data_IF_477481215663
#
_entry.id   IF_477481215663
#
_cell.length_a   1.000
_cell.length_b   1.000
_cell.length_c   1.000
_cell.angle_alpha   90.00
_cell.angle_beta   90.00
_cell.angle_gamma   90.00
#
_symmetry.space_group_name_H-M   'P 1'
#
loop_
_entity.id
_entity.type
_entity.pdbx_description
1 polymer ?
#
# COMPACT_ATOMS: atom_id res chain seq x y z
N UNK A 1 1.46 22.10 -0.82
CA UNK A 1 2.69 21.14 -1.16
C UNK A 1 1.62 20.70 -2.94
N UNK A 2 2.37 21.15 -4.01
CA UNK A 2 1.87 20.96 -4.73
C UNK A 2 2.08 19.55 -5.63
N UNK A 3 1.07 19.23 -6.34
CA UNK A 3 0.65 17.91 -6.54
C UNK A 3 1.95 17.88 -8.35
N UNK A 4 2.53 17.31 -8.53
CA UNK A 4 3.11 16.93 -9.89
C UNK A 4 2.39 17.07 -10.95
N UNK A 5 1.36 16.88 -10.64
CA UNK A 5 0.53 16.70 -12.43
C UNK A 5 0.35 18.41 -13.03
N UNK A 6 0.85 19.39 -11.84
CA UNK A 6 0.65 21.22 -12.03
C UNK A 6 1.87 21.28 -13.18
N UNK A 7 2.65 20.54 -12.84
CA UNK A 7 4.22 20.75 -13.68
C UNK A 7 4.35 20.19 -15.10
N UNK A 8 4.34 18.41 -14.88
CA UNK A 8 4.18 18.09 -16.07
C UNK A 8 2.98 17.05 -16.48
N UNK A 9 1.75 17.46 -17.17
CA UNK A 9 0.30 17.18 -17.42
C UNK A 9 0.70 15.47 -18.35
N UNK A 10 1.38 15.53 -18.99
CA UNK A 10 1.67 14.70 -20.20
C UNK A 10 2.54 13.03 -19.70
N UNK A 11 3.10 13.56 -17.96
CA UNK A 11 3.81 12.43 -17.39
C UNK A 11 3.37 10.93 -17.16
N UNK A 12 3.22 10.26 -17.47
CA UNK A 12 2.91 9.00 -16.95
C UNK A 12 3.88 8.45 -15.45
N UNK A 13 3.10 9.12 -14.34
CA UNK A 13 3.58 8.28 -13.19
C UNK A 13 3.73 6.87 -13.22
N UNK A 14 4.60 6.17 -13.66
CA UNK A 14 5.08 4.64 -13.43
C UNK A 14 5.70 4.77 -11.57
N UNK A 15 4.95 4.04 -10.84
CA UNK A 15 5.36 3.61 -9.95
C UNK A 15 6.10 2.98 -9.86
N UNK A 16 7.26 3.37 -8.96
CA UNK A 16 8.76 2.33 -8.84
C UNK A 16 8.33 1.40 -7.64
N UNK A 17 8.83 0.60 -7.94
CA UNK A 17 8.89 -1.01 -6.72
C UNK A 17 9.67 -0.35 -5.72
N UNK A 18 10.49 0.28 -5.75
CA UNK A 18 11.93 0.80 -4.90
C UNK A 18 11.39 1.73 -3.96
N UNK A 19 10.61 2.90 -4.50
CA UNK A 19 9.86 4.05 -3.96
C UNK A 19 8.34 3.42 -3.10
N UNK A 20 7.91 2.52 -3.61
CA UNK A 20 6.77 1.72 -2.81
C UNK A 20 7.14 1.31 -1.89
N UNK A 21 8.10 0.15 -1.77
CA UNK A 21 8.53 -0.29 -0.51
C UNK A 21 8.99 0.46 0.30
N UNK A 22 9.95 1.48 0.09
CA UNK A 22 10.24 2.23 1.16
C UNK A 22 9.48 3.32 1.92
N UNK A 23 8.33 3.54 0.72
CA UNK A 23 7.28 4.38 1.31
C UNK A 23 6.23 3.34 2.41
N UNK A 24 5.66 2.10 1.89
CA UNK A 24 5.13 1.47 3.09
C UNK A 24 6.11 1.00 4.45
N UNK A 25 7.03 0.84 4.15
CA UNK A 25 8.28 0.45 5.31
C UNK A 25 8.65 1.72 5.95
N UNK A 26 8.59 2.99 5.41
CA UNK A 26 8.46 4.35 6.40
C UNK A 26 7.13 4.61 7.00
N UNK A 27 5.94 4.19 6.32
CA UNK A 27 4.58 4.29 7.20
C UNK A 27 4.64 3.03 8.31
N UNK A 28 5.01 2.14 8.38
CA UNK A 28 5.33 0.66 9.11
C UNK A 28 6.04 1.24 10.61
N UNK A 29 7.12 2.38 10.00
CA UNK A 29 7.62 3.05 11.23
C UNK A 29 6.98 4.06 12.12
N UNK A 30 6.14 4.75 10.97
CA UNK A 30 5.37 5.88 11.41
C UNK A 30 4.44 5.84 12.57
N UNK A 31 4.10 4.71 12.29
CA UNK A 31 2.92 3.81 12.98
C UNK A 31 3.27 2.94 14.15
N UNK A 32 4.71 3.12 14.29
CA UNK A 32 5.15 2.11 15.68
C UNK A 32 5.04 0.78 15.25
N UNK A 33 4.56 0.19 13.97
CA UNK A 33 5.05 -1.08 13.96
C UNK A 33 6.39 -2.04 13.77
N UNK A 34 7.46 -1.03 13.94
CA UNK A 34 8.38 -1.85 13.90
C UNK A 34 8.29 -3.20 14.82
N UNK A 35 8.17 -3.19 15.99
CA UNK A 35 8.12 -4.81 17.09
C UNK A 35 7.36 -5.61 16.26
N UNK A 36 5.87 -5.20 15.92
CA UNK A 36 5.13 -6.03 15.71
C UNK A 36 5.59 -6.65 14.14
N UNK A 37 6.06 -5.97 13.30
CA UNK A 37 6.46 -6.67 12.41
C UNK A 37 7.86 -7.32 12.81
N UNK A 38 8.60 -7.37 13.58
CA UNK A 38 9.57 -8.03 13.81
C UNK A 38 9.23 -9.63 14.35
N UNK A 39 8.45 -9.24 15.42
CA UNK A 39 8.06 -10.22 16.58
C UNK A 39 6.67 -11.10 16.01
N UNK A 40 6.00 -10.49 14.97
CA UNK A 40 4.45 -11.66 14.59
C UNK A 40 4.87 -11.86 13.10
N UNK A 41 4.97 -13.07 12.99
CA UNK A 41 4.84 -13.68 11.66
C UNK A 41 4.10 -13.49 10.65
N UNK A 42 2.49 -13.18 11.15
CA UNK A 42 1.49 -12.74 10.50
C UNK A 42 1.59 -11.24 9.40
N UNK A 43 1.95 -10.72 10.48
CA UNK A 43 1.81 -8.47 10.38
C UNK A 43 2.99 -8.60 9.79
N UNK A 44 4.50 -9.32 9.49
CA UNK A 44 5.48 -9.43 8.66
C UNK A 44 4.91 -9.62 7.08
N UNK A 45 4.48 -10.92 7.32
CA UNK A 45 3.44 -11.55 5.58
C UNK A 45 2.96 -11.15 5.75
N UNK A 46 1.66 -10.63 6.02
CA UNK A 46 0.94 -9.14 5.37
C UNK A 46 1.68 -7.88 4.83
N UNK A 47 2.35 -7.68 5.62
CA UNK A 47 3.17 -6.22 5.08
C UNK A 47 3.96 -6.09 3.58
N UNK A 48 4.56 -7.52 3.72
CA UNK A 48 5.34 -8.39 2.72
C UNK A 48 4.65 -8.50 1.30
N UNK A 49 3.68 -8.85 1.61
CA UNK A 49 2.10 -9.00 0.30
C UNK A 49 1.47 -7.90 0.11
N UNK A 50 1.32 -7.09 0.92
CA UNK A 50 1.12 -5.53 0.24
C UNK A 50 2.07 -4.86 -0.26
N UNK A 51 3.34 -4.73 0.16
CA UNK A 51 4.05 -4.71 -0.86
C UNK A 51 4.42 -5.13 -2.11
N UNK A 52 4.03 -6.60 -2.21
CA UNK A 52 4.24 -7.37 -3.23
C UNK A 52 3.14 -7.36 -4.12
N UNK A 53 2.10 -6.71 -4.00
CA UNK A 53 0.70 -5.98 -4.65
C UNK A 53 1.65 -5.89 -6.64
N UNK A 54 2.14 -4.74 -6.22
CA UNK A 54 3.03 -3.93 -7.64
C UNK A 54 3.62 -5.35 -8.29
N UNK A 55 3.39 -6.42 -8.15
CA UNK A 55 3.82 -7.64 -9.45
C UNK A 55 3.14 -7.93 -10.34
N UNK A 56 1.68 -7.62 -8.95
CA UNK A 56 0.54 -8.25 -10.01
C UNK A 56 0.11 -7.42 -11.08
N UNK A 57 -0.22 -7.91 -12.27
CA UNK A 57 -0.79 -7.36 -13.01
C UNK A 57 -2.46 -6.80 -12.83
N UNK A 58 -2.17 -5.24 -13.07
CA UNK A 58 -2.82 -3.80 -13.24
C UNK A 58 -4.53 -4.57 -13.05
N UNK A 59 -5.28 -5.04 -13.44
CA UNK A 59 -6.32 -5.91 -13.17
C UNK A 59 -6.85 -6.60 -11.79
N UNK A 60 -5.40 -7.60 -11.46
CA UNK A 60 -5.66 -8.36 -10.14
C UNK A 60 -5.03 -7.28 -9.30
N UNK A 61 -4.23 -5.99 -8.93
CA UNK A 61 -4.31 -5.11 -8.20
C UNK A 61 -5.01 -4.81 -7.01
N UNK A 62 -6.58 -4.56 -7.43
CA UNK A 62 -7.57 -3.57 -6.72
C UNK A 62 -8.52 -4.91 -6.31
N UNK A 63 -8.28 -6.00 -6.57
CA UNK A 63 -9.39 -7.39 -5.89
C UNK A 63 -8.47 -7.90 -5.27
N UNK A 64 -7.63 -8.46 -5.38
CA UNK A 64 -6.12 -8.54 -4.10
C UNK A 64 -5.79 -7.30 -3.20
N UNK A 65 -5.91 -6.22 -3.52
CA UNK A 65 -6.03 -5.00 -2.56
C UNK A 65 -7.28 -5.78 -0.93
N UNK A 66 -8.68 -5.31 -2.23
CA UNK A 66 -9.30 -5.46 -1.18
C UNK A 66 -9.59 -6.81 -0.19
N UNK A 67 -9.21 -7.85 -0.72
CA UNK A 67 -9.03 -8.83 -0.22
C UNK A 67 -8.00 -8.89 1.24
N UNK A 68 -6.73 -8.36 1.35
CA UNK A 68 -6.12 -7.60 2.32
C UNK A 68 -7.02 -7.00 2.89
N UNK A 69 -7.47 -5.62 2.71
CA UNK A 69 -7.98 -4.84 3.14
C UNK A 69 -9.04 -5.05 4.18
N UNK A 70 -9.96 -6.66 3.52
CA UNK A 70 -10.97 -7.04 4.37
C UNK A 70 -10.64 -8.46 5.25
N UNK A 71 -9.17 -8.48 5.37
CA UNK A 71 -8.67 -9.83 5.83
C UNK A 71 -9.00 -9.38 7.37
N UNK A 72 -9.64 -10.31 8.27
CA UNK A 72 -9.42 -10.63 9.80
C UNK A 72 -8.11 -10.04 10.55
N UNK A 73 -6.75 -10.34 9.92
CA UNK A 73 -5.76 -9.50 10.66
C UNK A 73 -5.85 -8.04 10.93
N UNK A 74 -6.81 -7.20 9.54
CA UNK A 74 -6.83 -5.92 9.80
C UNK A 74 -7.82 -5.53 10.58
N UNK A 75 -8.68 -6.49 10.59
CA UNK A 75 -9.88 -5.37 11.49
C UNK A 75 -9.34 -5.97 13.29
N UNK A 76 -8.51 -6.94 13.33
CA UNK A 76 -7.98 -6.88 14.81
C UNK A 76 -7.18 -5.73 15.04
N UNK A 77 -6.21 -5.52 13.99
CA UNK A 77 -4.94 -4.50 14.09
C UNK A 77 -5.69 -3.02 14.10
N UNK A 78 -5.52 -1.91 14.47
CA UNK A 78 -5.09 -0.84 14.23
C UNK A 78 -4.18 0.31 13.34
N UNK A 79 -3.18 -0.47 13.75
CA UNK A 79 -2.04 -0.26 12.79
C UNK A 79 -2.05 -0.76 11.45
N UNK A 80 -2.80 -1.81 11.53
CA UNK A 80 -3.01 -2.48 9.74
C UNK A 80 -4.12 -1.37 9.04
N UNK A 81 -5.03 -1.42 9.87
CA UNK A 81 -6.27 -0.31 9.29
C UNK A 81 -5.50 0.60 8.37
N UNK A 82 -4.74 1.05 9.36
CA UNK A 82 -4.24 3.02 8.73
C UNK A 82 -3.15 2.65 7.94
N UNK A 83 -2.41 1.46 7.93
CA UNK A 83 -1.09 0.94 6.81
C UNK A 83 -1.96 1.14 5.24
N UNK A 84 -3.16 -0.10 5.60
CA UNK A 84 -4.18 -0.56 4.41
C UNK A 84 -4.76 0.71 3.80
N UNK A 85 -5.16 1.87 4.84
CA UNK A 85 -5.70 3.21 4.39
C UNK A 85 -5.08 4.07 3.54
N UNK A 86 -3.45 4.33 4.26
CA UNK A 86 -2.78 4.95 3.36
C UNK A 86 -1.96 4.44 2.22
N UNK A 87 -2.49 3.44 2.01
CA UNK A 87 -1.74 2.54 1.05
C UNK A 87 -3.02 2.77 -0.10
N UNK A 88 -4.77 2.39 0.03
CA UNK A 88 -5.52 2.98 -0.67
C UNK A 88 -5.26 4.12 -1.04
N UNK A 89 -5.47 5.83 -0.42
CA UNK A 89 -5.30 6.85 -0.34
C UNK A 89 -4.32 7.25 -1.20
N UNK A 90 -2.88 6.76 -1.38
CA UNK A 90 -1.53 6.73 -2.07
C UNK A 90 -1.68 6.38 -3.48
N UNK A 91 -2.35 5.15 -3.78
CA UNK A 91 -1.54 4.75 -5.08
C UNK A 91 -3.04 4.19 -5.66
N UNK A 92 -4.64 3.80 -4.92
CA UNK A 92 -5.51 3.25 -6.07
C UNK A 92 -6.41 3.90 -5.76
N UNK A 93 -6.61 5.32 -5.31
CA UNK A 93 -8.12 6.08 -5.10
C UNK A 93 -7.80 6.87 -6.63
N UNK A 94 -6.34 7.11 -7.09
CA UNK A 94 -5.90 7.70 -8.27
C UNK A 94 -5.77 6.84 -9.88
N UNK A 95 -6.11 5.65 -9.41
CA UNK A 95 -6.09 4.97 -10.66
C UNK A 95 -7.84 5.08 -11.11
N UNK A 96 -8.21 5.66 -12.20
CA UNK A 96 -9.23 5.55 -12.98
C UNK A 96 -9.06 3.86 -13.94
N UNK A 97 -9.80 2.98 -13.25
CA UNK A 97 -9.92 1.69 -13.80
C UNK A 97 -11.40 1.87 -14.26
N UNK A 98 -11.04 1.87 -15.87
CA UNK A 98 -12.32 1.90 -16.84
C UNK A 98 -12.87 0.46 -16.75
N UNK A 99 -14.44 0.78 -16.47
CA UNK A 99 -15.08 -0.32 -16.36
C UNK A 99 -15.57 -0.85 -17.47
#
# INVERSE_FOLDING_TARGET
>A
MGSSLTRFPTTQHKGCLFHHTQAVWKKVQELGMVVLYRENIQIKKFVRILMALAFLPVVSVRPAFCQLRDSFLVQEHQQLRNLVQYVEETWLTMIPIPF
#
